data_IF_149974757664
#
_entry.id   IF_149974757664
#
_cell.length_a   1.000
_cell.length_b   1.000
_cell.length_c   1.000
_cell.angle_alpha   90.00
_cell.angle_beta   90.00
_cell.angle_gamma   90.00
#
_symmetry.space_group_name_H-M   'P 1'
#
loop_
_entity.id
_entity.type
_entity.pdbx_description
1 polymer ?
#
# COMPACT_ATOMS: atom_id res chain seq x y z
N UNK A 1 -25.77 -5.63 9.08
CA UNK A 1 -25.68 -4.92 10.24
C UNK A 1 -24.61 -5.72 11.20
N UNK A 2 -23.09 -5.16 11.20
CA UNK A 2 -22.31 -6.25 11.76
C UNK A 2 -22.45 -5.50 14.18
N UNK A 3 -22.64 -6.27 14.73
CA UNK A 3 -22.38 -6.14 15.93
C UNK A 3 -20.87 -6.23 16.24
N UNK A 4 -20.54 -5.23 16.66
CA UNK A 4 -18.97 -4.77 17.22
C UNK A 4 -18.44 -5.88 18.55
N UNK A 5 -19.09 -6.13 19.49
CA UNK A 5 -18.82 -7.36 20.03
C UNK A 5 -18.73 -8.40 19.58
N UNK A 6 -19.51 -8.83 19.01
CA UNK A 6 -19.50 -10.09 18.20
C UNK A 6 -18.57 -10.44 16.98
N UNK A 7 -17.91 -9.18 16.54
CA UNK A 7 -16.58 -9.24 15.77
C UNK A 7 -15.38 -8.90 16.81
N UNK A 8 -15.45 -8.28 18.01
CA UNK A 8 -14.05 -8.43 18.96
C UNK A 8 -14.23 -10.38 19.36
N UNK A 9 -15.32 -10.44 20.48
CA UNK A 9 -15.16 -11.83 20.24
C UNK A 9 -15.07 -13.20 19.42
N UNK A 10 -15.50 -13.12 17.82
CA UNK A 10 -14.74 -13.65 16.77
C UNK A 10 -13.25 -13.56 16.45
N UNK A 11 -12.63 -12.43 15.96
CA UNK A 11 -11.55 -12.25 15.88
C UNK A 11 -10.77 -11.49 17.07
N UNK A 12 -10.82 -11.46 17.90
CA UNK A 12 -10.10 -11.55 19.10
C UNK A 12 -9.10 -10.19 19.32
N UNK A 13 -8.94 -9.32 20.21
CA UNK A 13 -7.44 -8.27 20.50
C UNK A 13 -6.42 -8.61 20.26
N UNK A 14 -5.73 -8.07 19.66
CA UNK A 14 -5.58 -6.71 19.03
C UNK A 14 -6.22 -6.58 17.65
N UNK A 15 -7.03 -5.29 17.59
CA UNK A 15 -7.92 -6.10 16.22
C UNK A 15 -7.53 -3.91 15.52
N UNK A 16 -7.96 -4.14 14.34
CA UNK A 16 -7.54 -2.41 13.49
C UNK A 16 -9.24 -2.87 13.22
N UNK A 17 -9.93 -1.09 13.64
CA UNK A 17 -11.38 -0.72 12.89
C UNK A 17 -10.76 -0.44 11.26
N UNK A 18 -11.55 -0.36 10.20
CA UNK A 18 -11.06 0.49 8.95
C UNK A 18 -12.35 0.65 8.38
N UNK A 19 -12.46 1.84 8.18
CA UNK A 19 -13.55 2.58 6.88
C UNK A 19 -14.07 1.41 5.80
N UNK A 20 -15.06 0.69 5.55
CA UNK A 20 -15.05 0.05 4.14
C UNK A 20 -15.39 0.81 2.72
N UNK A 21 -14.69 2.41 2.94
CA UNK A 21 -14.60 3.73 2.19
C UNK A 21 -13.50 4.49 2.57
N UNK A 22 -12.51 4.96 2.49
CA UNK A 22 -11.54 5.41 2.73
C UNK A 22 -10.27 5.70 1.79
N UNK A 23 -9.07 6.61 1.96
CA UNK A 23 -8.22 6.69 1.90
C UNK A 23 -6.62 6.67 2.57
N UNK A 24 -5.84 5.94 2.70
CA UNK A 24 -4.69 6.50 3.31
C UNK A 24 -4.79 6.10 4.73
N UNK A 25 -5.39 5.01 5.37
CA UNK A 25 -5.47 4.84 7.06
C UNK A 25 -6.48 5.91 7.42
N UNK A 26 -7.06 6.80 6.83
CA UNK A 26 -7.89 7.74 7.93
C UNK A 26 -8.78 7.23 7.88
N UNK A 27 -9.35 7.45 9.42
CA UNK A 27 -10.28 6.76 10.40
C UNK A 27 -10.36 5.48 10.73
N UNK A 28 -8.47 5.02 10.62
CA UNK A 28 -8.27 3.69 10.91
C UNK A 28 -8.10 3.63 12.26
N UNK A 29 -8.69 2.33 13.27
CA UNK A 29 -8.57 2.62 14.65
C UNK A 29 -7.71 1.18 15.21
N UNK A 30 -6.88 1.01 16.06
CA UNK A 30 -6.16 0.17 16.31
C UNK A 30 -6.82 -0.03 18.19
N UNK A 31 -7.92 -1.07 18.00
CA UNK A 31 -8.51 -1.63 18.71
C UNK A 31 -7.31 -2.47 19.86
N UNK A 32 -6.45 -2.23 21.10
CA UNK A 32 -6.26 -3.21 21.64
C UNK A 32 -6.97 -3.66 23.15
N UNK A 33 -7.48 -3.13 23.45
CA UNK A 33 -8.49 -3.54 24.45
C UNK A 33 -9.64 -2.88 24.37
N UNK A 34 -10.79 -3.57 25.84
CA UNK A 34 -11.91 -3.20 25.72
C UNK A 34 -11.78 -1.65 26.00
N UNK A 35 -10.96 -0.70 26.68
CA UNK A 35 -11.26 0.58 26.49
C UNK A 35 -11.10 1.19 24.91
N UNK A 36 -10.60 0.97 24.41
CA UNK A 36 -10.55 0.94 23.20
C UNK A 36 -11.58 1.34 22.25
N UNK A 37 -12.56 -0.49 22.25
CA UNK A 37 -13.53 -0.42 21.54
C UNK A 37 -14.96 0.13 22.08
N UNK A 38 -14.61 1.01 23.44
CA UNK A 38 -15.92 1.47 23.60
C UNK A 38 -15.60 2.90 23.72
N UNK A 39 -14.23 3.43 23.28
CA UNK A 39 -14.43 4.77 22.53
C UNK A 39 -14.20 4.88 20.72
N UNK A 40 -13.99 3.59 20.49
CA UNK A 40 -14.51 3.67 18.86
C UNK A 40 -15.79 3.92 19.16
N UNK A 41 -16.36 2.98 19.75
CA UNK A 41 -18.06 2.99 19.94
C UNK A 41 -18.57 4.34 19.55
N UNK A 42 -17.63 5.40 20.87
CA UNK A 42 -18.38 6.83 21.45
C UNK A 42 -17.71 7.62 20.24
N UNK A 43 -17.03 7.65 19.46
CA UNK A 43 -16.37 7.90 18.27
C UNK A 43 -17.24 8.25 17.37
N UNK A 44 -17.58 7.17 16.89
CA UNK A 44 -18.43 6.43 15.30
C UNK A 44 -19.63 7.51 15.29
N UNK A 45 -19.64 7.51 13.80
CA UNK A 45 -20.91 8.28 13.42
C UNK A 45 -22.44 7.96 13.07
N UNK A 46 -22.29 6.24 13.92
CA UNK A 46 -23.29 5.59 13.80
C UNK A 46 -23.77 5.54 11.79
N UNK A 47 -23.18 6.17 11.14
CA UNK A 47 -23.51 5.94 9.78
C UNK A 47 -22.27 5.23 8.78
N UNK A 48 -21.17 5.81 9.26
CA UNK A 48 -19.50 5.13 8.33
C UNK A 48 -19.82 3.65 8.91
N UNK A 49 -19.42 2.88 7.71
CA UNK A 49 -19.47 1.37 7.81
C UNK A 49 -17.95 0.86 8.02
N UNK A 50 -17.77 0.12 8.98
CA UNK A 50 -16.49 -0.55 9.68
C UNK A 50 -16.24 -2.16 9.47
N UNK A 51 -15.07 -2.76 8.91
CA UNK A 51 -15.06 -3.86 9.01
C UNK A 51 -14.02 -3.92 9.90
N UNK A 52 -13.28 -5.39 10.87
CA UNK A 52 -12.62 -5.36 11.55
C UNK A 52 -11.75 -6.30 11.00
N UNK A 53 -10.49 -6.27 11.09
CA UNK A 53 -9.28 -7.23 10.92
C UNK A 53 -8.78 -7.86 11.86
N UNK A 54 -8.17 -8.73 12.29
CA UNK A 54 -6.83 -9.33 13.53
C UNK A 54 -5.64 -8.04 12.97
N UNK A 55 -4.93 -7.86 14.19
CA UNK A 55 -4.02 -6.86 14.16
C UNK A 55 -3.02 -7.56 14.10
N UNK A 56 -1.65 -6.80 12.52
CA UNK A 56 -0.51 -7.77 12.83
C UNK A 56 0.40 -6.98 13.19
N UNK A 57 1.42 -7.42 14.13
CA UNK A 57 1.88 -6.88 14.71
C UNK A 57 3.56 -7.35 14.40
N UNK A 58 4.76 -6.27 14.30
CA UNK A 58 6.34 -6.32 14.20
C UNK A 58 6.25 -6.80 12.31
N UNK A 59 5.82 -6.23 11.90
CA UNK A 59 5.42 -6.64 10.01
C UNK A 59 6.13 -5.41 9.24
N UNK A 60 6.93 -5.22 8.65
CA UNK A 60 7.00 -4.23 7.72
C UNK A 60 6.15 -4.15 6.35
N UNK A 61 5.80 -2.88 6.06
CA UNK A 61 4.83 -2.78 4.91
C UNK A 61 5.96 -2.89 3.48
N UNK A 62 4.82 -3.90 2.61
CA UNK A 62 5.68 -3.87 0.97
C UNK A 62 4.97 -3.88 -0.02
N UNK A 63 4.59 -3.21 -1.26
CA UNK A 63 3.69 -3.48 -2.15
C UNK A 63 3.79 -4.24 -3.24
N UNK A 64 3.08 -4.81 -4.12
CA UNK A 64 3.53 -5.16 -5.37
C UNK A 64 2.64 -4.44 -6.37
N UNK A 65 3.20 -3.61 -6.92
CA UNK A 65 2.75 -2.60 -8.08
C UNK A 65 2.78 -2.59 -9.28
N UNK A 66 1.84 -1.84 -10.42
CA UNK A 66 2.28 -3.22 -11.93
C UNK A 66 1.64 -2.38 -12.71
N UNK A 67 0.78 -2.34 -14.06
CA UNK A 67 0.51 -2.05 -14.82
C UNK A 67 -0.14 -3.55 -15.56
N UNK A 68 -1.59 -3.60 -16.30
CA UNK A 68 -2.15 -4.40 -16.26
C UNK A 68 -2.75 -4.19 -18.29
N UNK A 69 -2.63 -4.87 -19.47
CA UNK A 69 -2.97 -4.23 -20.53
C UNK A 69 -4.20 -5.41 -20.22
N UNK A 70 -4.86 -4.88 -21.43
CA UNK A 70 -6.61 -5.21 -22.43
C UNK A 70 -6.77 -6.28 -22.04
N UNK A 71 -5.82 -6.92 -21.96
CA UNK A 71 -6.39 -8.55 -21.89
C UNK A 71 -6.19 -9.47 -20.84
N UNK A 72 -5.61 -8.44 -19.60
CA UNK A 72 -5.10 -8.89 -18.39
C UNK A 72 -3.51 -9.44 -18.00
N UNK A 73 -2.96 -9.14 -19.07
CA UNK A 73 -1.43 -9.12 -19.03
C UNK A 73 -0.53 -7.96 -17.82
N UNK A 74 0.29 -8.93 -17.04
CA UNK A 74 0.60 -7.54 -15.86
C UNK A 74 1.76 -7.38 -17.41
N UNK A 75 1.78 -5.69 -17.62
CA UNK A 75 3.10 -5.32 -18.46
C UNK A 75 4.34 -4.85 -17.59
N UNK A 76 4.48 -4.32 -16.42
CA UNK A 76 5.36 -4.77 -15.34
C UNK A 76 5.11 -4.61 -13.81
N UNK A 77 5.81 -5.07 -13.60
CA UNK A 77 5.58 -5.05 -11.79
C UNK A 77 6.59 -4.79 -10.48
N UNK A 78 6.42 -4.19 -9.85
CA UNK A 78 7.48 -3.69 -9.16
C UNK A 78 7.02 -3.31 -7.37
N UNK A 79 8.12 -3.08 -6.64
CA UNK A 79 7.70 -3.05 -4.92
C UNK A 79 8.19 -1.36 -4.26
N UNK A 80 7.28 -1.26 -3.48
CA UNK A 80 8.14 -0.36 -2.62
C UNK A 80 7.97 -0.94 -0.98
N UNK A 81 9.24 -0.71 -0.45
CA UNK A 81 9.29 -1.01 0.91
C UNK A 81 9.75 0.26 1.47
N UNK A 82 8.78 0.55 2.29
CA UNK A 82 8.43 1.98 3.31
C UNK A 82 9.58 1.01 4.77
N UNK A 83 10.34 2.65 4.63
CA UNK A 83 11.19 2.45 6.36
C UNK A 83 10.32 2.91 7.69
N UNK A 84 8.88 3.30 6.96
CA UNK A 84 8.29 3.60 8.07
C UNK A 84 6.59 3.41 7.81
N UNK A 85 5.84 2.81 8.83
CA UNK A 85 4.24 2.50 7.99
C UNK A 85 3.59 3.59 7.90
N UNK A 86 2.93 3.87 6.95
CA UNK A 86 2.00 4.66 6.34
C UNK A 86 1.15 5.29 7.90
N UNK A 87 0.89 4.45 8.38
CA UNK A 87 -0.33 4.86 9.85
C UNK A 87 1.24 5.42 10.96
N UNK A 88 2.09 5.01 11.17
CA UNK A 88 3.27 5.29 11.96
C UNK A 88 3.60 6.82 11.78
N UNK A 89 3.60 7.10 10.02
CA UNK A 89 3.96 8.47 9.74
C UNK A 89 2.74 9.49 10.14
N UNK A 90 1.52 8.66 10.45
CA UNK A 90 0.24 9.53 10.45
C UNK A 90 0.13 10.10 11.65
N UNK A 91 0.08 9.30 13.01
CA UNK A 91 0.62 9.19 14.21
C UNK A 91 1.90 9.77 14.77
N UNK A 92 2.64 10.33 13.68
CA UNK A 92 3.81 10.74 14.53
C UNK A 92 4.75 11.67 13.62
N UNK A 93 4.20 12.95 13.59
CA UNK A 93 4.55 14.14 12.69
C UNK A 93 6.05 14.17 12.50
N UNK A 94 7.32 13.31 13.69
CA UNK A 94 8.59 13.66 13.73
C UNK A 94 9.46 12.81 12.41
N UNK A 95 8.53 11.93 11.76
CA UNK A 95 8.91 11.17 10.88
C UNK A 95 8.69 11.36 9.59
N UNK A 96 9.55 10.91 8.89
CA UNK A 96 10.21 11.35 7.61
C UNK A 96 9.69 10.18 6.60
N UNK A 97 8.80 10.44 5.45
CA UNK A 97 8.39 9.88 4.74
C UNK A 97 9.92 9.21 3.53
N UNK A 98 10.36 7.37 4.15
CA UNK A 98 11.24 7.25 3.22
C UNK A 98 10.66 5.93 2.73
N UNK A 99 11.19 5.62 1.59
CA UNK A 99 11.11 4.12 0.74
C UNK A 99 11.80 3.98 0.07
N UNK A 100 11.89 2.93 -0.51
CA UNK A 100 12.59 2.57 -1.91
C UNK A 100 11.92 1.44 -2.31
N UNK A 101 12.59 1.48 -3.75
CA UNK A 101 11.83 0.51 -4.91
C UNK A 101 12.79 -0.53 -5.17
N UNK A 102 12.75 -1.70 -4.94
CA UNK A 102 13.31 -3.01 -4.61
C UNK A 102 13.58 -3.91 -5.99
N UNK A 103 14.87 -3.94 -6.04
CA UNK A 103 14.89 -4.56 -7.70
C UNK A 103 15.14 -6.49 -7.65
N UNK A 104 15.26 -6.55 -6.45
CA UNK A 104 15.53 -8.06 -5.77
C UNK A 104 14.06 -8.18 -5.29
N UNK A 105 12.70 -8.35 -6.41
CA UNK A 105 12.00 -8.99 -5.39
C UNK A 105 11.76 -10.19 -5.30
N UNK A 106 11.30 -10.71 -3.62
CA UNK A 106 10.76 -11.79 -3.27
C UNK A 106 9.77 -12.39 -4.40
N UNK A 107 10.38 -13.92 -4.52
CA UNK A 107 9.50 -14.73 -5.73
C UNK A 107 8.25 -15.13 -4.62
N UNK A 108 7.90 -14.73 -3.28
CA UNK A 108 6.83 -15.12 -2.89
C UNK A 108 5.36 -13.94 -2.63
N UNK A 109 6.25 -12.71 -2.69
CA UNK A 109 5.67 -11.76 -2.83
C UNK A 109 5.06 -11.44 -4.51
N UNK A 110 5.83 -11.89 -5.60
CA UNK A 110 5.12 -11.35 -6.99
C UNK A 110 4.40 -12.86 -7.14
N UNK A 111 4.22 -14.20 -6.73
CA UNK A 111 3.39 -15.09 -6.37
C UNK A 111 1.86 -14.52 -5.74
N UNK A 112 2.01 -14.32 -5.18
CA UNK A 112 0.82 -12.98 -4.38
C UNK A 112 0.50 -12.40 -4.90
N UNK A 113 1.16 -11.38 -5.40
CA UNK A 113 1.12 -9.63 -6.07
C UNK A 113 0.39 -10.54 -7.54
N UNK A 114 0.79 -11.40 -8.16
CA UNK A 114 -0.13 -12.11 -9.69
C UNK A 114 -1.07 -12.54 -9.14
N UNK A 115 -1.20 -13.45 -8.31
CA UNK A 115 -2.69 -14.06 -8.08
C UNK A 115 -3.49 -12.98 -7.50
N UNK A 116 -3.73 -12.69 -7.07
CA UNK A 116 -4.19 -10.88 -6.27
C UNK A 116 -4.92 -10.42 -7.63
N UNK A 117 -3.76 -9.95 -8.81
CA UNK A 117 -4.43 -8.94 -9.82
C UNK A 117 -4.84 -10.10 -10.90
N UNK A 118 -4.91 -11.49 -10.73
CA UNK A 118 -5.87 -12.35 -11.54
C UNK A 118 -6.96 -12.75 -10.67
N UNK A 119 -7.02 -12.28 -9.71
CA UNK A 119 -8.44 -13.33 -8.89
C UNK A 119 -9.58 -11.62 -8.97
N UNK A 120 -8.59 -10.32 -8.75
CA UNK A 120 -9.22 -8.95 -9.01
C UNK A 120 -10.02 -8.74 -10.54
N UNK A 121 -9.52 -9.78 -12.00
CA UNK A 121 -9.65 -9.59 -12.97
C UNK A 121 -9.39 -8.47 -14.03
N UNK A 122 -8.33 -7.81 -13.47
CA UNK A 122 -8.26 -6.20 -13.46
C UNK A 122 -7.73 -6.25 -15.21
N UNK A 123 -7.59 -4.53 -15.60
CA UNK A 123 -7.70 -4.58 -17.28
C UNK A 123 -7.37 -3.35 -17.34
N UNK A 124 -5.86 -2.56 -18.27
CA UNK A 124 -5.93 -1.73 -18.25
C UNK A 124 -5.96 -0.32 -17.51
N UNK A 125 -5.50 -0.74 -16.53
CA UNK A 125 -4.97 0.22 -15.20
C UNK A 125 -3.64 -0.66 -14.34
N UNK A 126 -3.34 0.78 -13.87
CA UNK A 126 -2.09 0.73 -12.88
C UNK A 126 -2.73 -0.27 -11.41
N UNK A 127 -2.44 -1.36 -10.87
CA UNK A 127 -2.66 -1.29 -9.53
C UNK A 127 -1.48 -0.86 -8.52
N UNK A 128 -1.90 -1.10 -6.95
CA UNK A 128 -1.33 -0.62 -6.02
C UNK A 128 -1.89 -2.04 -5.09
N UNK A 129 -1.35 -2.86 -4.51
CA UNK A 129 -1.42 -3.95 -3.43
C UNK A 129 -0.84 -3.85 -2.59
N UNK A 130 -0.74 -3.67 -1.20
CA UNK A 130 -0.31 -3.52 -0.15
C UNK A 130 0.15 -5.27 0.89
N UNK A 131 1.10 -5.51 1.59
CA UNK A 131 1.15 -6.20 1.90
C UNK A 131 1.67 -6.00 3.42
N UNK A 132 1.66 -6.55 4.26
CA UNK A 132 2.32 -7.14 5.39
C UNK A 132 3.23 -7.86 5.43
N UNK A 133 4.62 -7.76 5.58
CA UNK A 133 5.48 -8.72 5.33
C UNK A 133 6.13 -9.21 7.00
N UNK A 134 5.61 -10.38 6.50
CA UNK A 134 5.98 -10.94 8.13
C UNK A 134 6.96 -11.98 8.51
N UNK A 135 7.63 -12.57 9.10
CA UNK A 135 8.61 -13.60 9.45
C UNK A 135 9.10 -14.48 7.89
N UNK A 136 7.76 -15.18 7.80
CA UNK A 136 8.14 -16.22 6.81
C UNK A 136 6.81 -15.97 5.60
N UNK A 137 5.81 -15.10 6.03
CA UNK A 137 5.01 -14.73 4.95
C UNK A 137 4.34 -13.30 4.46
N UNK A 138 3.34 -12.86 3.59
CA UNK A 138 3.21 -12.18 3.52
C UNK A 138 1.28 -12.15 3.61
N UNK A 139 0.51 -11.11 3.95
CA UNK A 139 -0.55 -11.07 4.35
C UNK A 139 -1.29 -9.75 3.48
N UNK A 140 -2.53 -9.84 2.64
CA UNK A 140 -2.56 -8.56 1.69
C UNK A 140 -3.87 -7.75 3.21
N UNK A 141 -3.10 -6.61 2.74
CA UNK A 141 -3.72 -5.52 3.34
C UNK A 141 -4.89 -4.68 2.71
N UNK A 142 -4.67 -4.58 1.39
CA UNK A 142 -5.52 -3.53 0.68
C UNK A 142 -5.31 -3.80 -1.34
N UNK A 143 -6.02 -3.51 -1.97
CA UNK A 143 -5.79 -3.69 -3.17
C UNK A 143 -6.55 -2.57 -4.02
N UNK A 144 -5.88 -1.76 -4.85
CA UNK A 144 -6.17 -0.28 -5.30
C UNK A 144 -6.03 -0.16 -6.41
N UNK A 145 -6.91 -0.16 -7.49
CA UNK A 145 -6.99 0.10 -9.01
C UNK A 145 -6.40 1.00 -9.40
N UNK A 146 -5.91 2.02 -9.16
CA UNK A 146 -4.82 3.18 -9.05
C UNK A 146 -3.01 2.74 -8.99
N UNK A 147 -2.26 3.93 -9.59
CA UNK A 147 -0.63 4.31 -9.05
C UNK A 147 -0.92 4.03 -7.48
N UNK A 148 0.34 3.75 -6.66
CA UNK A 148 1.10 4.54 -5.55
C UNK A 148 0.70 5.96 -5.22
N UNK A 149 0.39 6.42 -5.09
CA UNK A 149 0.50 7.98 -4.22
C UNK A 149 1.69 8.47 -4.14
N UNK A 150 1.53 10.09 -4.23
CA UNK A 150 2.93 11.06 -4.42
C UNK A 150 3.82 10.83 -5.50
N UNK A 151 5.13 10.72 -5.36
CA UNK A 151 6.12 10.49 -6.69
C UNK A 151 6.39 9.15 -6.77
N UNK A 152 5.27 8.00 -6.33
CA UNK A 152 5.78 6.73 -6.78
C UNK A 152 6.11 6.52 -8.11
N UNK A 153 5.21 6.83 -9.27
CA UNK A 153 5.22 6.42 -10.84
C UNK A 153 7.06 7.16 -11.04
N UNK A 154 7.06 8.38 -10.46
CA UNK A 154 8.39 9.18 -10.52
C UNK A 154 9.68 8.32 -10.55
N UNK A 155 9.70 7.77 -8.85
CA UNK A 155 10.63 6.64 -8.66
C UNK A 155 10.66 5.47 -9.45
N UNK A 156 9.38 4.64 -9.96
CA UNK A 156 9.42 3.55 -10.74
C UNK A 156 10.25 4.30 -11.74
N UNK A 157 10.04 5.18 -12.44
CA UNK A 157 10.54 5.61 -13.91
C UNK A 157 12.06 5.57 -13.80
N UNK A 158 12.64 6.18 -12.23
CA UNK A 158 13.49 6.39 -12.25
C UNK A 158 14.27 4.90 -12.00
N UNK A 159 13.68 4.19 -11.27
CA UNK A 159 14.51 2.94 -11.07
C UNK A 159 14.45 1.93 -12.11
N UNK A 160 13.30 1.85 -12.97
CA UNK A 160 13.62 1.34 -14.32
C UNK A 160 13.51 1.92 -15.28
N UNK A 161 14.15 2.78 -15.36
CA UNK A 161 14.75 3.88 -16.69
C UNK A 161 14.13 4.15 -17.77
N UNK A 162 12.87 3.77 -17.19
CA UNK A 162 11.60 4.13 -18.23
C UNK A 162 10.22 5.46 -18.14
N UNK A 163 9.20 5.33 -18.31
CA UNK A 163 8.48 6.18 -18.40
C UNK A 163 7.21 5.61 -18.87
N UNK A 164 6.50 5.77 -17.61
CA UNK A 164 5.71 4.49 -17.29
C UNK A 164 3.79 5.54 -17.73
N UNK A 165 4.32 7.07 -17.54
CA UNK A 165 3.33 6.96 -18.03
C UNK A 165 3.27 7.25 -19.76
N UNK A 166 3.98 7.24 -20.25
CA UNK A 166 3.99 7.40 -21.73
C UNK A 166 3.51 5.63 -21.96
N UNK A 167 3.82 4.51 -21.30
CA UNK A 167 3.93 3.34 -20.99
C UNK A 167 1.99 2.67 -20.91
N UNK A 168 1.69 3.66 -19.70
CA UNK A 168 -0.07 3.54 -19.94
C UNK A 168 -0.76 3.95 -20.42
N UNK A 169 -0.24 5.30 -21.55
CA UNK A 169 -0.81 5.43 -22.55
C UNK A 169 -0.76 4.83 -23.59
N UNK A 170 0.14 4.03 -23.89
CA UNK A 170 0.02 3.07 -25.15
C UNK A 170 -0.53 1.75 -24.64
N UNK A 171 -0.74 1.09 -23.16
CA UNK A 171 -1.54 0.20 -23.06
C UNK A 171 -3.41 0.95 -23.11
N UNK A 172 -3.56 1.92 -22.86
CA UNK A 172 -4.53 2.55 -22.74
C UNK A 172 -5.33 2.56 -24.14
N UNK A 173 -4.22 3.09 -25.13
CA UNK A 173 -4.40 3.39 -26.97
C UNK A 173 -4.47 1.80 -27.55
N UNK A 174 -3.89 1.13 -26.86
CA UNK A 174 -3.86 -0.82 -27.73
C UNK A 174 -2.49 -0.62 -28.39
N UNK A 175 -1.24 0.26 -28.19
CA UNK A 175 -0.47 0.84 -28.90
C UNK A 175 0.81 -0.02 -28.42
N UNK A 176 0.56 -0.41 -27.26
CA UNK A 176 1.56 -1.08 -26.37
C UNK A 176 2.52 -1.86 -27.19
N UNK A 177 3.67 -2.30 -27.28
CA UNK A 177 4.77 -3.27 -27.69
C UNK A 177 5.66 -3.87 -27.20
N UNK A 178 5.40 -4.04 -26.08
CA UNK A 178 6.22 -4.20 -25.09
C UNK A 178 7.54 -2.84 -24.09
N UNK A 179 8.18 -3.70 -23.12
CA UNK A 179 8.77 -2.80 -22.36
C UNK A 179 10.21 -3.40 -22.14
N UNK A 180 11.17 -2.70 -22.29
CA UNK A 180 12.72 -2.87 -21.46
C UNK A 180 13.53 -2.06 -20.88
N UNK A 181 13.15 -2.27 -19.73
CA UNK A 181 13.98 -2.23 -18.55
C UNK A 181 15.45 -2.38 -18.14
N UNK A 182 15.70 -1.14 -17.39
CA UNK A 182 17.23 -1.15 -16.95
C UNK A 182 17.15 -0.80 -15.57
N UNK A 183 16.82 -1.98 -14.51
CA UNK A 183 16.43 -2.20 -13.00
C UNK A 183 17.66 -1.86 -12.42
N UNK A 184 17.42 -0.62 -11.66
CA UNK A 184 18.16 -0.08 -10.51
C UNK A 184 17.56 0.31 -8.92
N UNK A 185 18.00 0.38 -8.06
CA UNK A 185 17.27 0.95 -6.63
C UNK A 185 17.14 2.12 -6.75
N UNK A 186 15.85 2.36 -6.12
CA UNK A 186 14.99 3.90 -6.43
C UNK A 186 15.04 3.94 -5.54
N UNK A 187 15.25 5.30 -4.30
CA UNK A 187 15.23 5.81 -2.83
C UNK A 187 14.24 7.29 -3.13
N UNK A 188 12.96 7.32 -2.01
CA UNK A 188 12.53 8.26 -1.99
C UNK A 188 12.32 8.98 -0.53
N UNK A 189 13.39 10.19 -0.16
CA UNK A 189 13.30 10.69 0.68
C UNK A 189 12.89 11.78 0.75
N UNK A 190 11.89 12.50 2.08
CA UNK A 190 11.08 13.40 1.69
C UNK A 190 11.28 13.95 2.79
N UNK A 191 11.20 15.62 2.85
CA UNK A 191 11.59 16.63 4.23
C UNK A 191 10.33 17.50 4.66
N UNK A 192 10.17 17.80 5.82
CA UNK A 192 9.23 18.53 6.41
C UNK A 192 9.76 19.63 6.18
N UNK A 193 8.92 20.89 5.77
CA UNK A 193 9.15 22.35 5.81
C UNK A 193 9.11 22.63 7.43
N UNK A 194 8.64 22.37 8.72
CA UNK A 194 8.99 22.67 9.46
C UNK A 194 9.70 21.82 10.58
N UNK A 195 10.99 21.05 9.71
CA UNK A 195 11.61 20.36 10.99
C UNK A 195 12.93 20.72 10.53
N UNK A 196 13.83 20.74 11.55
CA UNK A 196 15.68 21.62 11.47
C UNK A 196 16.54 20.08 10.96
N UNK A 197 16.63 20.13 9.87
CA UNK A 197 17.71 19.16 9.49
C UNK A 197 19.42 19.60 9.38
N UNK A 198 20.04 18.76 9.89
CA UNK A 198 21.83 18.89 10.20
C UNK A 198 21.99 19.13 8.23
N UNK A 199 21.22 19.02 7.73
CA UNK A 199 21.89 19.38 6.28
C UNK A 199 20.88 20.13 5.91
N UNK A 200 21.26 21.44 4.72
CA UNK A 200 20.03 22.54 3.93
C UNK A 200 20.19 21.45 3.21
N UNK A 201 18.71 21.74 1.87
CA UNK A 201 18.18 21.26 1.19
C UNK A 201 19.45 22.19 -0.77
N UNK A 202 19.91 22.84 0.24
CA UNK A 202 21.53 23.15 -1.02
C UNK A 202 22.72 22.18 -1.09
#
# INVERSE_FOLDING_TARGET
>A
EGDIEKGVKKLKLPLIAKPDNGVGASATYKLKDKKDVENFKKEWDGTTHYFLEPFVDNSDIVTFDGLVDAKGNIVFYTSIVYYHTPLDLLNNNTLDWVYYIDKDLDPKLVEYGKNSVKAFGMKERFFHIEFFKTKDDYIAIEYNNRPAGAFAVDVYNFAHSTDYFRVYAEVANGTFNGLNVDEKYGLASTRRDYKDYVHSDE
#
